data_IF_134444981830
#
_entry.id   IF_134444981830
#
_cell.length_a   1.000
_cell.length_b   1.000
_cell.length_c   1.000
_cell.angle_alpha   90.00
_cell.angle_beta   90.00
_cell.angle_gamma   90.00
#
_symmetry.space_group_name_H-M   'P 1'
#
loop_
_entity.id
_entity.type
_entity.pdbx_description
1 polymer ?
#
# COMPACT_ATOMS: atom_id res chain seq x y z
N UNK A 1 9.39 16.49 10.02
CA UNK A 1 8.75 15.17 10.16
C UNK A 1 8.75 14.46 9.25
N UNK A 2 8.72 12.83 9.70
CA UNK A 2 9.12 12.18 8.80
C UNK A 2 7.70 11.18 7.99
N UNK A 3 7.86 10.97 6.84
CA UNK A 3 6.53 9.61 7.26
C UNK A 3 7.40 8.25 6.03
N UNK A 4 6.93 7.56 6.52
CA UNK A 4 7.14 5.90 6.33
C UNK A 4 6.03 5.08 5.52
N UNK A 5 6.57 4.51 4.82
CA UNK A 5 5.25 3.19 4.50
C UNK A 5 6.27 1.99 4.03
N UNK A 6 5.76 1.11 3.65
CA UNK A 6 5.93 -0.48 3.17
C UNK A 6 5.99 -0.32 1.67
N UNK A 7 6.93 -1.09 1.88
CA UNK A 7 6.98 -1.51 -0.13
C UNK A 7 5.97 -2.34 -0.74
N UNK A 8 5.36 -3.05 0.15
CA UNK A 8 3.73 -3.54 -0.29
C UNK A 8 3.14 -2.42 -0.60
N UNK A 9 2.79 -1.41 0.73
CA UNK A 9 1.32 -0.84 0.37
C UNK A 9 2.15 0.32 -0.60
N UNK A 10 3.43 0.62 -0.79
CA UNK A 10 4.11 2.03 -2.27
C UNK A 10 3.60 0.86 -3.35
N UNK A 11 3.73 -0.61 -3.57
CA UNK A 11 3.63 -1.10 -4.60
C UNK A 11 1.92 -1.13 -4.93
N UNK A 12 1.13 -1.52 -3.90
CA UNK A 12 -0.36 -1.46 -4.06
C UNK A 12 -1.11 0.20 -5.01
N UNK A 13 -0.13 1.40 -4.05
CA UNK A 13 -0.80 2.52 -4.79
C UNK A 13 -0.37 2.42 -6.04
N UNK A 14 1.09 2.07 -6.31
CA UNK A 14 1.54 2.21 -7.65
C UNK A 14 0.38 1.11 -8.92
N UNK A 15 0.09 0.77 -8.20
CA UNK A 15 -0.99 -0.71 -9.18
C UNK A 15 -1.96 0.40 -9.13
N UNK A 16 -2.92 0.67 -7.91
CA UNK A 16 -3.82 1.25 -8.01
C UNK A 16 -3.73 2.82 -9.44
N UNK A 17 -2.86 3.55 -9.29
CA UNK A 17 -2.37 5.01 -10.11
C UNK A 17 -2.63 4.52 -11.23
N UNK A 18 -1.78 2.80 -11.56
CA UNK A 18 -1.41 2.29 -13.30
C UNK A 18 -3.10 2.00 -13.79
N UNK A 19 -3.88 1.01 -12.94
CA UNK A 19 -5.31 1.02 -12.84
C UNK A 19 -6.18 2.31 -13.50
N UNK A 20 -6.05 3.26 -12.23
CA UNK A 20 -6.97 4.61 -12.56
C UNK A 20 -6.41 5.30 -14.06
N UNK A 21 -4.75 5.55 -14.04
CA UNK A 21 -4.84 5.79 -15.52
C UNK A 21 -5.39 5.14 -16.62
N UNK A 22 -5.40 3.69 -16.67
CA UNK A 22 -6.57 2.93 -18.02
C UNK A 22 -7.59 2.97 -18.18
N UNK A 23 -8.23 3.20 -16.89
CA UNK A 23 -9.66 3.33 -16.52
C UNK A 23 -9.95 5.00 -17.50
N UNK A 24 -9.00 6.05 -17.22
CA UNK A 24 -9.26 7.21 -17.79
C UNK A 24 -8.78 7.21 -19.48
N UNK A 25 -7.57 6.61 -19.56
CA UNK A 25 -7.32 6.81 -20.80
C UNK A 25 -7.52 5.67 -22.14
N UNK A 26 -8.29 4.64 -21.45
CA UNK A 26 -8.55 3.27 -22.65
C UNK A 26 -10.59 3.60 -22.53
N UNK A 27 -10.90 4.59 -21.44
CA UNK A 27 -12.43 4.58 -21.36
C UNK A 27 -12.74 3.12 -20.91
N UNK A 28 -12.26 2.68 -20.27
CA UNK A 28 -12.80 1.44 -19.53
C UNK A 28 -13.44 1.64 -18.27
N UNK A 29 -14.06 0.02 -18.52
CA UNK A 29 -15.12 -0.04 -16.79
C UNK A 29 -14.08 -0.22 -15.90
N UNK A 30 -14.35 0.21 -14.38
CA UNK A 30 -13.39 -0.02 -13.79
C UNK A 30 -13.33 -1.63 -13.64
N UNK A 31 -14.23 -2.71 -13.08
CA UNK A 31 -14.46 -4.38 -13.40
C UNK A 31 -13.32 -4.53 -14.32
N UNK A 32 -13.64 -3.91 -15.54
CA UNK A 32 -12.32 -5.18 -16.70
C UNK A 32 -10.85 -4.73 -16.56
N UNK A 33 -10.72 -3.81 -16.39
CA UNK A 33 -9.19 -2.76 -16.56
C UNK A 33 -8.22 -3.47 -16.41
N UNK A 34 -8.26 -4.12 -15.23
CA UNK A 34 -6.91 -5.45 -14.40
C UNK A 34 -7.37 -6.47 -16.04
N UNK A 35 -8.09 -6.86 -16.71
CA UNK A 35 -8.26 -7.86 -17.42
C UNK A 35 -7.73 -7.33 -18.55
N UNK A 36 -8.22 -6.38 -19.20
CA UNK A 36 -7.55 -5.37 -20.20
C UNK A 36 -6.12 -5.31 -20.27
N UNK A 37 -5.68 -4.98 -18.80
CA UNK A 37 -4.19 -4.69 -18.95
C UNK A 37 -3.08 -5.54 -19.17
N UNK A 38 -4.14 -6.64 -18.54
CA UNK A 38 -3.08 -8.47 -18.65
C UNK A 38 -3.23 -8.59 -19.90
N UNK A 39 -4.34 -8.80 -20.81
CA UNK A 39 -4.62 -9.13 -22.52
C UNK A 39 -4.08 -8.15 -23.29
N UNK A 40 -3.40 -6.87 -22.73
CA UNK A 40 -2.97 -5.70 -23.94
C UNK A 40 -1.56 -5.53 -23.22
N UNK A 41 -0.45 -5.46 -22.84
CA UNK A 41 0.82 -5.14 -22.55
C UNK A 41 1.72 -4.05 -22.69
N UNK A 42 0.97 -3.94 -24.28
CA UNK A 42 1.48 -2.43 -24.68
C UNK A 42 0.77 -1.36 -24.28
N UNK A 43 -0.66 -1.57 -23.92
CA UNK A 43 -1.44 -0.41 -23.19
C UNK A 43 -0.72 -0.22 -21.90
N UNK A 44 0.05 -1.02 -21.15
CA UNK A 44 0.82 -0.44 -20.04
C UNK A 44 1.95 0.38 -20.08
N UNK A 45 2.60 -0.04 -21.40
CA UNK A 45 3.74 0.30 -21.75
C UNK A 45 3.63 1.94 -22.19
N UNK A 46 2.11 2.13 -22.48
CA UNK A 46 1.76 3.45 -22.80
C UNK A 46 1.63 4.49 -21.54
N UNK A 47 1.29 4.05 -20.57
CA UNK A 47 0.97 4.70 -19.54
C UNK A 47 1.86 5.06 -18.71
N UNK A 48 1.83 6.55 -17.74
CA UNK A 48 2.70 7.57 -17.66
C UNK A 48 2.64 7.86 -16.20
N UNK A 49 1.27 7.71 -15.34
CA UNK A 49 1.13 8.30 -14.07
C UNK A 49 2.14 7.71 -13.44
N UNK A 50 1.36 5.79 -13.38
CA UNK A 50 1.85 5.34 -11.92
C UNK A 50 3.64 5.01 -12.40
N UNK A 51 3.89 5.43 -13.18
CA UNK A 51 5.78 6.14 -13.30
C UNK A 51 6.77 6.70 -12.40
N UNK A 52 5.71 7.91 -12.06
CA UNK A 52 5.83 9.05 -11.59
C UNK A 52 5.89 8.90 -9.96
N UNK A 53 4.82 7.82 -9.42
CA UNK A 53 4.68 8.01 -8.20
C UNK A 53 5.65 7.35 -7.13
N UNK A 54 6.98 6.33 -7.18
CA UNK A 54 8.19 6.33 -6.97
C UNK A 54 8.70 7.90 -6.22
N UNK A 55 9.03 8.63 -7.79
CA UNK A 55 9.27 9.80 -7.46
C UNK A 55 8.90 11.25 -6.31
N UNK A 56 7.66 10.50 -6.19
CA UNK A 56 6.30 11.49 -5.68
C UNK A 56 6.68 11.25 -4.47
N UNK A 57 6.71 9.97 -4.02
CA UNK A 57 7.36 9.64 -2.61
C UNK A 57 8.35 9.84 -2.10
N UNK A 58 9.20 10.23 -2.64
CA UNK A 58 11.11 10.82 -2.32
C UNK A 58 10.47 13.01 -2.13
N UNK A 59 9.65 13.25 -3.07
CA UNK A 59 9.35 14.02 -3.69
C UNK A 59 8.61 15.01 -2.46
N UNK A 60 7.41 13.88 -1.70
CA UNK A 60 6.79 13.94 -0.47
C UNK A 60 7.76 13.46 1.17
N UNK A 61 8.94 13.60 0.87
CA UNK A 61 9.73 12.84 1.76
C UNK A 61 9.37 11.39 2.64
N UNK A 62 8.47 10.42 1.54
CA UNK A 62 8.20 9.53 2.21
C UNK A 62 9.00 8.32 1.64
N UNK A 63 9.34 7.67 3.24
CA UNK A 63 10.83 6.89 3.20
C UNK A 63 9.65 5.50 2.93
N UNK A 64 10.35 4.56 2.18
CA UNK A 64 9.59 3.09 1.88
C UNK A 64 10.45 1.68 2.13
N UNK A 65 9.89 1.43 3.47
CA UNK A 65 10.51 0.26 4.54
C UNK A 65 10.32 -1.10 3.89
N UNK A 66 11.18 -1.62 3.99
CA UNK A 66 11.43 -3.13 3.37
C UNK A 66 10.82 -4.21 3.91
N UNK A 67 9.60 -5.03 3.15
CA UNK A 67 9.37 -6.16 3.66
C UNK A 67 10.00 -7.23 3.47
N UNK A 68 10.50 -8.30 4.38
CA UNK A 68 11.25 -8.97 4.46
C UNK A 68 10.51 -10.32 5.06
N UNK A 69 10.76 -11.79 4.78
CA UNK A 69 10.72 -13.14 5.67
C UNK A 69 10.18 -12.46 6.80
N UNK A 70 11.17 -12.02 7.75
CA UNK A 70 11.24 -11.48 9.02
C UNK A 70 9.44 -11.01 9.55
N UNK A 71 9.08 -9.82 8.19
CA UNK A 71 8.05 -9.13 8.88
C UNK A 71 6.79 -10.03 8.33
N UNK A 72 6.60 -11.05 7.12
CA UNK A 72 5.73 -12.12 6.85
C UNK A 72 5.58 -13.12 8.04
N UNK A 73 6.97 -13.27 8.56
CA UNK A 73 6.63 -14.59 9.78
C UNK A 73 6.03 -13.44 11.42
N UNK A 74 6.23 -12.76 11.55
CA UNK A 74 6.27 -12.12 12.96
C UNK A 74 4.43 -11.50 12.50
N UNK A 75 3.83 -11.47 11.30
CA UNK A 75 2.97 -10.89 11.05
C UNK A 75 1.62 -11.67 11.26
N UNK A 76 2.22 -12.63 11.53
CA UNK A 76 1.12 -14.11 11.98
C UNK A 76 0.58 -14.12 13.17
N UNK A 77 0.99 -13.35 13.97
CA UNK A 77 0.47 -13.23 15.34
C UNK A 77 -0.46 -12.00 15.32
N UNK A 78 -0.27 -10.70 14.52
CA UNK A 78 -1.36 -9.96 14.87
C UNK A 78 -2.72 -10.48 13.72
N UNK A 79 -3.16 -11.60 12.71
CA UNK A 79 -3.89 -12.05 12.58
C UNK A 79 -4.81 -13.62 13.68
N UNK A 80 -3.60 -13.94 14.18
CA UNK A 80 -4.09 -14.97 15.51
C UNK A 80 -4.82 -13.60 16.24
N UNK A 81 -4.15 -12.84 17.16
CA UNK A 81 -4.19 -12.45 18.21
C UNK A 81 -5.94 -11.16 18.16
N UNK A 82 -5.80 -10.77 16.61
CA UNK A 82 -6.73 -9.04 16.60
C UNK A 82 -7.77 -9.26 15.31
N UNK A 83 -7.15 -10.51 14.79
CA UNK A 83 -8.33 -11.06 13.06
C UNK A 83 -7.50 -10.56 11.98
N UNK A 84 -6.74 -9.45 11.95
CA UNK A 84 -6.14 -8.55 10.85
C UNK A 84 -5.86 -9.35 9.39
N UNK A 85 -6.54 -8.93 8.33
CA UNK A 85 -5.82 -8.93 7.18
C UNK A 85 -4.73 -9.46 6.68
N UNK A 86 -4.25 -10.01 5.64
CA UNK A 86 -2.79 -10.43 5.83
C UNK A 86 -1.79 -9.32 5.21
N UNK A 87 -2.33 -8.31 4.15
CA UNK A 87 -1.48 -7.22 4.31
C UNK A 87 -1.52 -6.33 5.39
N UNK A 88 -2.57 -6.11 5.80
CA UNK A 88 -2.92 -5.12 7.54
C UNK A 88 -1.66 -5.40 8.30
N UNK A 89 -1.72 -6.88 8.77
CA UNK A 89 -0.79 -7.62 9.69
C UNK A 89 0.71 -7.46 9.20
N UNK A 90 0.80 -7.50 8.28
CA UNK A 90 2.32 -7.22 7.65
C UNK A 90 2.46 -5.59 7.76
N UNK A 91 1.78 -4.77 7.54
CA UNK A 91 2.00 -2.96 7.89
C UNK A 91 2.14 -3.08 9.42
N UNK A 92 1.80 -3.94 10.30
CA UNK A 92 2.39 -3.82 12.12
C UNK A 92 3.06 -4.50 11.80
N UNK A 93 3.67 -5.37 11.25
CA UNK A 93 4.91 -6.02 11.42
C UNK A 93 5.90 -5.01 11.08
N UNK A 94 5.52 -4.51 10.06
CA UNK A 94 6.82 -3.04 9.60
C UNK A 94 6.91 -2.23 10.59
N UNK A 95 5.62 -1.71 11.41
CA UNK A 95 5.63 -0.82 12.62
C UNK A 95 6.09 -1.10 13.74
N UNK A 96 6.10 -2.25 13.77
CA UNK A 96 6.76 -3.16 15.47
C UNK A 96 8.71 -3.09 15.01
N UNK A 97 8.91 -3.35 13.42
CA UNK A 97 10.12 -3.25 13.39
C UNK A 97 10.82 -2.20 13.65
N UNK A 98 10.42 -1.23 13.17
CA UNK A 98 10.76 0.34 13.08
C UNK A 98 10.31 1.54 14.44
N UNK A 99 9.54 0.95 15.81
CA UNK A 99 9.12 1.18 16.37
C UNK A 99 7.93 2.46 16.17
N UNK A 100 7.60 2.34 15.13
CA UNK A 100 6.28 2.87 14.90
C UNK A 100 4.90 2.79 15.59
N UNK A 101 4.43 4.30 16.03
CA UNK A 101 3.18 3.69 16.70
C UNK A 101 2.09 4.80 16.33
N UNK A 102 2.20 5.87 15.31
CA UNK A 102 1.49 6.40 14.55
C UNK A 102 1.22 5.65 13.54
N UNK A 103 -0.01 5.47 12.76
CA UNK A 103 -0.86 4.95 11.34
C UNK A 103 -1.56 6.01 10.86
N UNK A 104 -1.35 6.77 9.80
CA UNK A 104 -2.19 7.52 8.92
C UNK A 104 -2.81 6.23 7.90
N UNK A 105 -4.35 6.28 8.24
CA UNK A 105 -4.97 5.35 7.59
C UNK A 105 -6.58 5.69 7.56
N UNK A 106 -7.03 4.95 6.05
CA UNK A 106 -8.41 5.40 6.45
C UNK A 106 -9.07 4.20 7.18
N UNK A 107 -8.88 3.03 7.78
CA UNK A 107 -8.90 1.39 7.81
C UNK A 107 -8.79 1.95 9.43
N UNK A 108 -10.09 1.99 10.08
CA UNK A 108 -10.53 1.65 11.34
C UNK A 108 -9.99 0.36 12.12
N UNK A 109 -9.80 -0.59 11.39
CA UNK A 109 -9.60 -1.97 12.02
C UNK A 109 -8.07 -2.15 12.91
N UNK A 110 -7.32 -1.52 12.21
CA UNK A 110 -5.97 -0.78 13.04
C UNK A 110 -6.39 -0.35 14.16
N UNK A 111 -7.00 0.66 14.73
CA UNK A 111 -7.36 0.89 16.24
C UNK A 111 -7.94 -0.28 17.22
N UNK A 112 -8.06 -1.75 16.78
CA UNK A 112 -8.03 -3.04 17.33
C UNK A 112 -7.03 -3.17 18.06
N UNK A 113 -5.42 -2.68 17.69
CA UNK A 113 -4.34 -3.37 18.05
C UNK A 113 -4.03 -1.94 19.37
N UNK A 114 -3.44 -2.47 20.56
CA UNK A 114 -3.07 -2.10 21.57
C UNK A 114 -1.70 -1.40 21.23
N UNK A 115 -1.35 -0.23 21.35
CA UNK A 115 -0.37 0.87 20.89
C UNK A 115 -0.08 1.16 20.24
N UNK A 116 -1.43 1.05 18.59
CA UNK A 116 -1.14 1.53 17.54
C UNK A 116 -2.05 3.19 17.91
N UNK A 117 -1.74 4.10 17.61
CA UNK A 117 -2.57 5.54 16.89
C UNK A 117 -2.75 5.70 15.85
N UNK A 118 -4.34 5.80 15.54
CA UNK A 118 -4.69 5.58 14.28
C UNK A 118 -5.46 7.02 13.97
N UNK A 119 -4.61 7.96 12.87
CA UNK A 119 -5.06 8.95 12.18
C UNK A 119 -5.36 8.89 10.93
N UNK A 120 -6.81 9.81 10.77
CA UNK A 120 -7.72 9.39 9.89
C UNK A 120 -7.52 10.79 9.72
N UNK A 121 -6.83 10.92 7.77
CA UNK A 121 -6.69 11.84 7.08
C UNK A 121 -8.28 12.36 6.65
N UNK A 122 -8.74 13.29 6.57
CA UNK A 122 -9.76 14.10 5.75
C UNK A 122 -10.13 14.33 4.95
#
# INVERSE_FOLDING_TARGET
MEAFTSSGVAAEVIHRVMVAEAITRFGLQPSDAVSYLKTHPQAIRELRQYKAIPREFTLARIHILDITYREIHTSKRYRADYGMLTNDSIILAVMQRYKLVHLVTNDRDFERVPGIKVWMPR
#
